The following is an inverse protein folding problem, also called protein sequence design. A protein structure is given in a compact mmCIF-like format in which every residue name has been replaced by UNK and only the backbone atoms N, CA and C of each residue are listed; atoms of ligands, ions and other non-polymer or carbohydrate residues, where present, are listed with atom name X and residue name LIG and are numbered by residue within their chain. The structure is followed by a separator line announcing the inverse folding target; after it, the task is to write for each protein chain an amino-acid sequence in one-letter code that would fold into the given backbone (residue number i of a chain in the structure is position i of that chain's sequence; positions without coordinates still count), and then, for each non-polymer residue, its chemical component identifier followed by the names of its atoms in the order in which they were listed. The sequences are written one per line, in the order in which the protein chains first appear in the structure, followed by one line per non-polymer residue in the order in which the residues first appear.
data_IF_931973061624
#
_entry.id   IF_931973061624
#
_cell.length_a   1.000
_cell.length_b   1.000
_cell.length_c   1.000
_cell.angle_alpha   90.00
_cell.angle_beta   90.00
_cell.angle_gamma   90.00
#
_symmetry.space_group_name_H-M   'P 1'
#
loop_
_entity.id
_entity.type
_entity.pdbx_description
1 polymer ?
#
# COMPACT_ATOMS: atom_id res chain seq x y z
N UNK A 1 20.64 -12.32 12.77
CA UNK A 1 19.45 -11.81 12.38
C UNK A 1 19.60 -10.38 11.94
N UNK A 2 20.37 -9.86 10.55
CA UNK A 2 20.06 -8.62 10.31
C UNK A 2 18.91 -8.02 9.95
N UNK A 3 18.68 -6.46 10.81
CA UNK A 3 17.59 -6.33 10.54
C UNK A 3 17.14 -5.16 8.93
N UNK A 4 16.12 -5.38 8.12
CA UNK A 4 16.20 -4.97 6.72
C UNK A 4 15.77 -2.96 7.31
N UNK A 5 16.37 -2.47 6.92
CA UNK A 5 15.74 -1.32 6.49
C UNK A 5 14.45 -0.72 6.21
N UNK A 6 13.18 -0.03 7.00
CA UNK A 6 11.93 0.48 6.23
C UNK A 6 12.06 1.04 4.39
N UNK A 7 10.94 0.50 3.87
CA UNK A 7 10.77 0.77 2.66
C UNK A 7 10.67 2.54 3.00
N UNK A 8 11.17 3.76 1.67
CA UNK A 8 11.05 4.78 1.55
C UNK A 8 9.95 5.16 0.03
N UNK A 9 10.16 4.14 -0.59
CA UNK A 9 8.87 4.09 -1.69
C UNK A 9 8.01 2.88 -2.08
N UNK A 10 6.94 3.01 -2.45
CA UNK A 10 6.11 1.56 -2.99
C UNK A 10 7.07 1.56 -4.12
N UNK A 11 7.09 -0.25 -4.55
CA UNK A 11 7.97 -0.39 -6.02
C UNK A 11 6.96 -0.39 -6.78
N UNK A 12 7.49 -0.80 -8.13
CA UNK A 12 6.63 -0.71 -9.46
C UNK A 12 6.31 -1.86 -9.46
N UNK A 13 5.02 -1.60 -10.29
CA UNK A 13 4.38 -2.58 -10.63
C UNK A 13 3.25 -2.98 -9.57
N UNK A 14 2.66 -2.20 -8.56
CA UNK A 14 1.58 -2.17 -7.70
C UNK A 14 0.49 -1.12 -8.21
N UNK A 15 -0.87 -1.23 -7.85
CA UNK A 15 -1.75 0.04 -8.33
C UNK A 15 -2.90 -0.31 -7.11
N UNK A 16 -3.15 1.18 -6.75
CA UNK A 16 -4.25 0.93 -5.88
C UNK A 16 -5.70 0.57 -6.23
N UNK A 17 -6.43 -0.43 -5.16
CA UNK A 17 -7.34 -0.84 -5.44
C UNK A 17 -8.29 -0.60 -4.74
N UNK A 18 -8.36 0.16 -3.72
CA UNK A 18 -9.15 0.08 -2.51
C UNK A 18 -8.36 1.57 -1.74
N UNK A 19 -9.17 2.14 -1.32
CA UNK A 19 -9.25 3.12 -0.37
C UNK A 19 -10.12 3.33 1.08
N UNK A 20 -9.54 3.25 1.86
CA UNK A 20 -10.37 3.53 2.95
C UNK A 20 -11.11 5.02 3.05
N UNK A 21 -12.38 4.98 4.31
CA UNK A 21 -12.92 6.21 4.45
C UNK A 21 -11.88 6.66 5.25
N UNK A 22 -12.02 8.41 5.68
CA UNK A 22 -10.81 8.94 6.32
C UNK A 22 -11.69 8.34 8.00
N UNK A 23 -10.62 8.26 8.47
CA UNK A 23 -9.76 7.97 10.01
C UNK A 23 -9.77 9.02 10.88
N UNK A 24 -10.55 9.49 11.90
CA UNK A 24 -10.41 10.50 13.18
C UNK A 24 -9.77 9.72 14.63
N UNK A 25 -9.73 10.24 14.99
CA UNK A 25 -8.76 9.99 16.66
C UNK A 25 -9.69 9.28 17.12
N UNK A 26 -11.28 9.48 16.93
CA UNK A 26 -12.52 8.77 17.07
C UNK A 26 -13.10 8.05 16.43
N UNK A 27 -12.78 7.94 14.88
CA UNK A 27 -13.28 6.78 14.09
C UNK A 27 -12.15 5.70 13.77
N UNK A 28 -10.84 6.10 14.76
CA UNK A 28 -10.05 5.00 14.50
C UNK A 28 -10.02 3.76 14.82
N UNK A 29 -10.45 2.62 14.83
CA UNK A 29 -10.87 1.09 15.24
C UNK A 29 -9.46 0.57 15.77
N UNK A 30 -9.91 0.45 16.90
CA UNK A 30 -8.94 0.21 17.99
C UNK A 30 -7.87 -1.24 17.66
N UNK A 31 -8.50 -1.78 16.49
CA UNK A 31 -7.80 -2.63 16.05
C UNK A 31 -6.26 -2.16 15.09
N UNK A 32 -6.60 -1.13 14.72
CA UNK A 32 -4.95 -0.40 14.07
C UNK A 32 -4.31 0.16 14.95
N UNK A 33 -4.81 -0.07 15.87
CA UNK A 33 -3.20 0.68 17.27
C UNK A 33 -2.58 -0.32 17.72
N UNK A 34 -3.34 -1.44 17.52
CA UNK A 34 -2.87 -2.97 17.90
C UNK A 34 -1.40 -3.17 17.14
N UNK A 35 -0.82 -4.30 17.30
CA UNK A 35 0.51 -4.91 15.79
C UNK A 35 -0.94 -5.39 15.31
N UNK A 36 -0.10 -5.39 14.20
CA UNK A 36 -1.24 -5.97 12.92
C UNK A 36 -0.27 -6.18 11.42
N UNK A 37 -0.56 -6.52 10.65
CA UNK A 37 -0.22 -6.82 9.56
C UNK A 37 -1.37 -6.74 8.40
N UNK A 38 -1.01 -6.16 7.21
CA UNK A 38 -1.55 -6.61 5.84
C UNK A 38 -1.39 -7.73 5.29
N UNK A 39 -2.34 -7.75 4.84
CA UNK A 39 -2.30 -9.64 3.58
C UNK A 39 -1.23 -9.76 2.61
N UNK A 40 -0.70 -10.48 2.37
CA UNK A 40 0.05 -10.72 1.23
C UNK A 40 0.32 -10.44 0.40
N UNK A 41 0.88 -9.56 -0.78
CA UNK A 41 0.93 -8.77 -1.86
C UNK A 41 0.33 -7.81 -1.59
N UNK A 42 -0.09 -6.97 -0.20
CA UNK A 42 -0.85 -6.33 -0.42
C UNK A 42 -0.11 -5.12 0.74
N UNK A 43 0.31 -3.98 -0.10
CA UNK A 43 1.09 -2.70 0.64
C UNK A 43 -0.16 -1.76 1.26
N UNK A 44 0.25 -1.02 1.95
CA UNK A 44 -0.76 0.12 2.80
C UNK A 44 0.25 1.19 2.77
N UNK A 45 -0.35 2.19 2.13
CA UNK A 45 -0.04 3.91 2.04
C UNK A 45 -0.86 4.59 2.88
N UNK A 46 -0.43 5.08 4.30
CA UNK A 46 -0.69 6.08 4.48
C UNK A 46 -0.75 7.47 4.36
N UNK A 47 -1.95 7.94 4.08
CA UNK A 47 -1.96 9.56 3.71
C UNK A 47 -2.58 10.11 5.18
N UNK A 48 -1.61 11.14 5.24
CA UNK A 48 -2.32 11.94 6.70
C UNK A 48 -2.87 13.24 5.76
N UNK A 49 -3.99 13.90 5.80
CA UNK A 49 -4.65 14.93 5.79
C UNK A 49 -4.63 16.28 6.28
N UNK A 50 -4.29 15.91 7.84
CA UNK A 50 -4.63 16.90 8.68
C UNK A 50 -4.20 16.41 9.57
N UNK A 51 -3.31 17.16 10.91
CA UNK A 51 -2.88 16.76 12.16
C UNK A 51 -1.82 15.74 11.98
N UNK A 52 -1.67 15.00 13.43
CA UNK A 52 -0.32 14.33 13.28
C UNK A 52 -0.37 12.72 13.84
N UNK A 53 0.11 11.56 13.52
CA UNK A 53 -0.51 9.85 13.31
C UNK A 53 1.24 9.73 13.56
N UNK A 54 1.30 9.28 14.37
CA UNK A 54 2.31 8.22 14.80
C UNK A 54 2.34 6.62 14.37
N UNK A 55 3.39 6.28 13.65
CA UNK A 55 3.08 4.80 12.66
C UNK A 55 4.93 4.27 13.03
N UNK A 56 3.96 3.39 13.93
CA UNK A 56 5.48 2.27 14.41
C UNK A 56 5.32 0.88 13.56
N UNK A 57 6.64 0.62 13.43
CA UNK A 57 7.17 -0.71 12.75
C UNK A 57 7.97 -1.58 14.37
N UNK A 58 7.14 -3.38 14.47
CA UNK A 58 7.65 -3.70 15.61
C UNK A 58 8.16 -4.90 15.03
N UNK A 59 7.89 -5.44 13.38
CA UNK A 59 8.11 -6.34 12.84
C UNK A 59 9.53 -7.00 13.19
N UNK A 60 10.09 -8.17 13.78
CA UNK A 60 11.14 -8.62 13.71
C UNK A 60 12.21 -8.65 12.25
N UNK A 61 11.94 -8.46 11.52
CA UNK A 61 12.49 -8.74 10.18
C UNK A 61 12.60 -7.44 9.58
N UNK A 62 12.11 -6.59 10.04
CA UNK A 62 12.55 -4.96 10.00
C UNK A 62 13.21 -4.50 11.09
N UNK A 63 13.93 -2.88 10.74
CA UNK A 63 14.49 -2.39 11.55
C UNK A 63 13.29 -1.69 12.47
N UNK A 64 13.18 -1.56 13.70
CA UNK A 64 12.01 -0.84 14.51
C UNK A 64 12.27 0.68 14.16
N UNK A 65 11.09 0.85 13.97
CA UNK A 65 10.53 2.12 13.39
C UNK A 65 9.42 2.96 14.41
N UNK A 66 10.06 4.02 14.43
CA UNK A 66 8.87 5.06 15.23
C UNK A 66 8.68 6.54 14.46
N UNK A 67 7.95 6.53 13.58
CA UNK A 67 7.70 7.22 12.24
C UNK A 67 6.50 8.38 13.01
N UNK A 68 6.79 10.03 12.50
CA UNK A 68 5.89 10.93 13.06
C UNK A 68 5.18 11.36 11.35
N UNK A 69 3.86 10.81 11.22
CA UNK A 69 3.38 11.07 9.66
C UNK A 69 2.04 12.86 10.12
N UNK A 70 2.36 13.64 9.00
CA UNK A 70 1.93 14.90 8.88
C UNK A 70 1.21 14.95 7.48
N UNK A 71 0.50 16.08 6.76
CA UNK A 71 0.56 16.27 5.47
C UNK A 71 1.54 16.93 5.21
N UNK A 72 2.81 17.08 5.81
CA UNK A 72 4.14 17.68 5.07
C UNK A 72 5.50 16.57 4.92
N UNK A 73 5.12 15.27 5.68
CA UNK A 73 6.10 14.24 5.73
C UNK A 73 6.07 13.69 4.42
N UNK A 74 4.90 13.58 4.01
CA UNK A 74 4.86 12.89 3.32
C UNK A 74 3.94 11.22 4.03
N UNK A 75 3.55 10.08 2.63
CA UNK A 75 2.86 8.79 3.29
C UNK A 75 4.24 8.07 3.67
N UNK A 76 3.26 7.45 4.81
CA UNK A 76 3.69 6.38 5.24
C UNK A 76 3.37 4.87 4.74
N UNK A 77 4.67 4.02 4.01
CA UNK A 77 4.54 2.49 3.57
C UNK A 77 4.89 1.81 4.41
N UNK A 78 3.69 0.71 3.94
CA UNK A 78 3.36 -0.21 5.24
C UNK A 78 3.61 -1.60 4.44
N UNK A 79 4.01 -2.02 4.33
CA UNK A 79 4.31 -3.73 3.50
C UNK A 79 4.04 -4.73 3.91
N UNK A 80 3.62 -6.00 3.14
CA UNK A 80 3.22 -6.97 3.01
C UNK A 80 3.43 -7.53 4.52
N UNK A 81 2.67 -7.86 4.89
CA UNK A 81 2.83 -9.27 6.03
C UNK A 81 3.69 -8.23 7.06
N UNK A 82 4.17 -7.49 7.19
CA UNK A 82 5.09 -7.01 7.77
C UNK A 82 4.09 -6.05 9.41
N UNK A 83 4.55 -6.24 10.78
CA UNK A 83 3.70 -5.90 12.18
C UNK A 83 4.02 -4.61 12.10
N UNK A 84 2.88 -4.16 12.49
CA UNK A 84 2.57 -2.50 12.34
C UNK A 84 1.90 -1.88 13.54
N UNK A 85 2.01 -0.44 13.75
CA UNK A 85 0.52 -0.10 14.66
C UNK A 85 0.78 1.72 14.26
N UNK A 86 -0.48 1.85 14.64
CA UNK A 86 -1.26 3.64 14.25
C UNK A 86 -1.34 4.17 15.74
N UNK A 87 -1.21 5.39 15.67
CA UNK A 87 -1.59 6.21 17.01
C UNK A 87 -1.69 7.37 16.67
N UNK A 88 -3.05 7.99 17.26
CA UNK A 88 -3.28 9.53 16.33
C UNK A 88 -2.57 10.13 18.01
N UNK A 89 -1.71 11.50 17.56
CA UNK A 89 -1.15 12.26 18.42
C UNK A 89 -1.73 13.67 18.63
N UNK A 90 -3.02 13.29 19.03
CA UNK A 90 -4.20 14.42 18.76
C UNK A 90 -5.38 14.46 18.06
N UNK A 91 -5.62 15.39 17.58
CA UNK A 91 -6.65 15.38 16.43
C UNK A 91 -6.01 15.27 15.35
N UNK A 92 -6.42 14.28 14.18
CA UNK A 92 -6.08 13.76 13.37
C UNK A 92 -7.23 13.60 11.87
N UNK A 93 -6.82 13.15 10.89
CA UNK A 93 -7.75 13.12 9.39
C UNK A 93 -6.53 12.33 8.67
N UNK A 94 -6.78 11.42 8.05
CA UNK A 94 -5.84 10.62 7.59
C UNK A 94 -6.68 8.90 7.10
N UNK A 95 -6.11 8.45 5.98
CA UNK A 95 -6.91 7.21 5.01
C UNK A 95 -5.69 6.37 4.69
N UNK A 96 -6.13 5.07 4.51
CA UNK A 96 -5.04 4.30 3.90
C UNK A 96 -5.90 3.83 2.82
N UNK A 97 -4.30 3.91 1.69
CA UNK A 97 -4.45 3.37 0.23
C UNK A 97 -4.03 1.50 -0.08
N UNK A 98 -4.99 0.51 -0.24
CA UNK A 98 -4.00 -0.60 -0.93
C UNK A 98 -4.19 -0.95 -1.54
N UNK A 99 -2.25 -1.39 -2.28
CA UNK A 99 -2.24 -1.30 -3.49
C UNK A 99 -1.99 -3.00 -3.46
N UNK A 100 -2.04 -3.37 -4.88
CA UNK A 100 -1.86 -4.78 -5.20
C UNK A 100 -0.68 -4.79 -5.99
N UNK A 101 0.27 -6.02 -6.56
CA UNK A 101 0.42 -6.20 -7.63
C UNK A 101 -0.67 -6.07 -8.84
N UNK A 102 -0.16 -5.06 -10.00
CA UNK A 102 -1.05 -4.58 -11.19
C UNK A 102 -0.78 -5.78 -11.68
N UNK A 103 -2.51 -6.96 -11.67
CA UNK A 103 -2.58 -8.24 -12.72
C UNK A 103 -2.19 -7.20 -13.91
N UNK A 104 -1.04 -8.28 -14.29
CA UNK A 104 -0.57 -7.94 -15.93
C UNK A 104 -1.81 -9.00 -16.21
N UNK A 105 -2.87 -8.58 -17.19
CA UNK A 105 -3.65 -9.95 -17.77
C UNK A 105 -2.41 -11.08 -18.02
N UNK A 106 -2.51 -11.90 -17.51
CA UNK A 106 -2.02 -13.05 -17.90
C UNK A 106 -2.28 -13.26 -19.21
N UNK A 107 -1.18 -13.99 -19.17
CA UNK A 107 -1.21 -14.32 -21.54
C UNK A 107 -1.77 -15.30 -21.63
N UNK A 108 -3.33 -14.55 -21.94
CA UNK A 108 -4.62 -15.64 -22.32
C UNK A 108 -3.72 -16.62 -23.63
N UNK A 109 -4.10 -17.61 -23.47
CA UNK A 109 -3.68 -18.63 -24.17
C UNK A 109 -3.26 -18.48 -25.79
N UNK A 110 -1.67 -19.14 -25.55
CA UNK A 110 -1.45 -18.63 -27.33
C UNK A 110 -1.96 -18.50 -28.96
N UNK A 111 -3.10 -18.91 -28.88
CA UNK A 111 -4.07 -18.42 -29.29
C UNK A 111 -4.90 -17.12 -29.48
N UNK A 112 -4.84 -16.48 -28.78
CA UNK A 112 -5.15 -14.92 -28.42
C UNK A 112 -4.23 -14.06 -28.71
N UNK A 113 -2.80 -14.58 -28.78
CA UNK A 113 -1.82 -13.06 -29.19
C UNK A 113 -1.90 -13.32 -30.85
N UNK A 114 -2.00 -14.70 -31.04
CA UNK A 114 -2.65 -15.26 -32.74
C UNK A 114 -3.55 -14.11 -33.17
N UNK A 115 -4.77 -14.28 -32.36
CA UNK A 115 -6.04 -13.38 -32.63
C UNK A 115 -5.71 -12.29 -33.08
N UNK A 116 -4.99 -11.73 -31.83
CA UNK A 116 -4.71 -10.17 -32.01
C UNK A 116 -3.98 -9.36 -32.62
N UNK A 117 -2.95 -10.29 -33.42
CA UNK A 117 -1.72 -10.32 -34.61
C UNK A 117 -2.31 -10.25 -35.96
N UNK A 118 -3.32 -11.28 -36.00
CA UNK A 118 -3.95 -11.29 -37.32
C UNK A 118 -4.65 -10.29 -37.39
N UNK A 119 -5.79 -9.79 -35.99
CA UNK A 119 -6.99 -8.64 -36.33
C UNK A 119 -6.07 -7.02 -36.83
N UNK A 120 -4.81 -7.12 -35.85
CA UNK A 120 -3.53 -5.70 -36.67
C UNK A 120 -3.40 -5.65 -37.96
N UNK A 121 -3.16 -7.14 -38.52
CA UNK A 121 -2.59 -7.32 -39.88
C UNK A 121 -3.71 -6.76 -40.84
N UNK A 122 -4.77 -7.28 -40.73
CA UNK A 122 -6.32 -6.98 -41.19
C UNK A 122 -6.27 -5.53 -41.91
N UNK A 123 -6.17 -4.98 -40.18
CA UNK A 123 -6.75 -3.83 -40.06
C UNK A 123 -5.68 -2.80 -40.76
N UNK A 124 -4.62 -2.91 -41.13
CA UNK A 124 -3.31 -2.75 -41.90
C UNK A 124 -3.30 -2.95 -43.34
N UNK A 125 -4.14 -3.37 -43.84
CA UNK A 125 -4.26 -4.48 -45.16
C UNK A 125 -6.02 -3.32 -45.58
N UNK A 126 -6.81 -2.85 -45.18
CA UNK A 126 -7.90 -2.16 -45.22
C UNK A 126 -7.38 -0.57 -45.53
#
# INVERSE_FOLDING_TARGET
METQQNPDRLPDGFESYRRTDLFTEATLPAGLRKDHGNKADVWGVIHVVGGTLRYRVTDRRRDALDATLTPESGPGLVEPTILHSVEPMGPVAFYVEFHRPATEPMPLCREELRAREENRLRAEEE
#
